data_IF_870676180423
#
_entry.id   IF_870676180423
#
_cell.length_a   1.000
_cell.length_b   1.000
_cell.length_c   1.000
_cell.angle_alpha   90.00
_cell.angle_beta   90.00
_cell.angle_gamma   90.00
#
_symmetry.space_group_name_H-M   'P 1'
#
loop_
_entity.id
_entity.type
_entity.pdbx_description
1 polymer ?
#
# COMPACT_ATOMS: atom_id res chain seq x y z
N UNK A 1 -9.29 -10.41 -3.78
CA UNK A 1 -8.50 -8.87 -3.14
C UNK A 1 -8.87 -8.81 -1.95
N UNK A 2 -10.18 -8.22 -2.36
CA UNK A 2 -11.14 -7.21 -1.31
C UNK A 2 -11.75 -7.82 -0.52
N UNK A 3 -11.87 -9.45 -0.43
CA UNK A 3 -11.68 -9.90 1.20
C UNK A 3 -10.57 -9.81 2.13
N UNK A 4 -9.50 -9.95 1.27
CA UNK A 4 -8.13 -9.75 1.85
C UNK A 4 -8.20 -8.53 2.80
N UNK A 5 -8.07 -7.38 2.07
CA UNK A 5 -8.63 -6.18 2.26
C UNK A 5 -8.98 -5.59 3.16
N UNK A 6 -10.35 -5.85 3.23
CA UNK A 6 -11.26 -6.25 4.10
C UNK A 6 -11.15 -6.83 5.44
N UNK A 7 -10.39 -8.08 5.68
CA UNK A 7 -9.86 -8.61 6.98
C UNK A 7 -8.97 -7.51 7.49
N UNK A 8 -7.67 -7.65 6.72
CA UNK A 8 -6.49 -6.44 7.05
C UNK A 8 -6.78 -5.04 7.94
N UNK A 9 -7.99 -4.98 7.26
CA UNK A 9 -8.70 -3.12 8.14
C UNK A 9 -8.87 -2.90 8.73
N UNK A 10 -9.25 -4.56 9.32
CA UNK A 10 -9.92 -4.69 10.62
C UNK A 10 -8.27 -4.67 11.94
N UNK A 11 -7.78 -4.76 11.12
CA UNK A 11 -6.28 -4.59 12.24
C UNK A 11 -5.96 -3.41 12.41
N UNK A 12 -6.53 -2.48 12.84
CA UNK A 12 -6.47 -1.19 12.80
C UNK A 12 -4.57 -1.10 13.96
N UNK A 13 -3.65 -0.38 14.00
CA UNK A 13 -2.44 0.15 14.24
C UNK A 13 -1.33 -0.91 13.90
N UNK A 14 -1.81 -1.30 13.02
CA UNK A 14 -0.94 -2.40 12.45
C UNK A 14 0.68 -1.92 11.42
N UNK A 15 1.37 -2.00 11.73
CA UNK A 15 2.80 -1.49 10.95
C UNK A 15 2.75 -2.34 9.68
N UNK A 16 2.89 -1.44 8.57
CA UNK A 16 2.74 -1.92 7.23
C UNK A 16 4.48 -1.65 7.25
N UNK A 17 5.20 -2.78 6.50
CA UNK A 17 6.35 -3.24 5.88
C UNK A 17 6.64 -2.17 5.41
N UNK A 18 7.63 -1.42 5.63
CA UNK A 18 8.72 -0.77 4.66
C UNK A 18 9.69 -0.69 4.28
N UNK A 19 10.86 -1.47 4.43
CA UNK A 19 11.98 -1.71 4.64
C UNK A 19 13.19 -0.17 4.41
N UNK A 20 12.85 1.09 3.98
CA UNK A 20 13.69 1.75 3.53
C UNK A 20 12.91 3.17 4.64
N UNK A 21 11.77 3.11 5.11
CA UNK A 21 10.95 3.80 5.81
C UNK A 21 11.70 4.44 7.05
N UNK A 22 12.12 5.68 7.71
CA UNK A 22 12.47 5.78 8.94
C UNK A 22 11.45 6.11 10.21
N UNK A 23 9.88 5.73 9.54
CA UNK A 23 9.40 6.17 10.33
C UNK A 23 7.91 5.20 9.83
N UNK A 24 7.24 4.23 10.85
CA UNK A 24 6.02 3.60 11.19
C UNK A 24 5.04 3.91 10.54
N UNK A 25 4.57 3.78 9.45
CA UNK A 25 3.62 3.45 8.77
C UNK A 25 2.25 2.28 9.67
N UNK A 26 1.02 3.50 9.51
CA UNK A 26 -0.08 1.89 10.43
C UNK A 26 -1.81 1.82 9.55
N UNK A 27 -1.96 1.17 9.51
CA UNK A 27 -3.26 0.58 9.44
C UNK A 27 -3.92 1.24 9.81
N UNK A 28 -5.15 2.57 9.32
CA UNK A 28 -6.71 2.83 10.13
C UNK A 28 -7.66 1.84 10.20
N UNK A 29 -7.68 1.61 8.91
CA UNK A 29 -9.51 0.97 8.37
C UNK A 29 -9.84 1.30 6.96
N UNK A 30 -10.90 0.90 6.75
CA UNK A 30 -11.76 1.24 5.64
C UNK A 30 -11.79 2.39 6.02
N UNK A 31 -12.09 2.99 4.83
CA UNK A 31 -12.65 4.28 4.19
C UNK A 31 -12.46 4.97 2.33
N UNK A 32 -12.50 5.61 2.31
CA UNK A 32 -13.27 6.36 0.83
C UNK A 32 -11.97 7.09 0.28
N UNK A 33 -11.02 6.91 -0.94
CA UNK A 33 -10.49 7.45 -1.85
C UNK A 33 -10.86 7.64 -3.47
N UNK A 34 -10.62 7.88 -4.44
CA UNK A 34 -10.97 8.61 -5.66
C UNK A 34 -12.34 7.72 -5.81
N UNK A 35 -13.62 8.17 -4.87
CA UNK A 35 -14.54 7.86 -5.08
C UNK A 35 -15.01 5.96 -4.88
N UNK A 36 -13.87 5.50 -4.54
CA UNK A 36 -13.75 3.63 -4.04
C UNK A 36 -13.67 3.34 -3.00
N UNK A 37 -13.88 2.73 -2.20
CA UNK A 37 -13.54 1.80 -0.81
C UNK A 37 -12.40 1.80 -1.11
N UNK A 38 -11.64 2.01 0.19
CA UNK A 38 -9.75 2.36 0.16
C UNK A 38 -9.35 1.83 1.48
N UNK A 39 -8.21 1.17 1.79
CA UNK A 39 -7.29 0.95 2.91
C UNK A 39 -6.66 1.97 3.58
N UNK A 40 -7.01 2.70 4.39
CA UNK A 40 -6.93 4.46 4.87
C UNK A 40 -4.99 3.38 5.55
N UNK A 41 -4.60 4.42 5.80
CA UNK A 41 -3.23 4.40 6.30
C UNK A 41 -2.59 5.67 7.32
N UNK A 42 -1.76 5.59 8.49
CA UNK A 42 -1.88 6.68 9.06
C UNK A 42 -0.07 6.81 8.69
N UNK A 43 -0.06 8.06 8.35
CA UNK A 43 1.97 8.55 8.17
C UNK A 43 1.94 9.62 9.50
N UNK A 44 3.08 9.55 10.52
CA UNK A 44 3.91 10.10 11.50
C UNK A 44 3.89 11.95 10.65
N UNK A 45 3.38 12.56 11.14
CA UNK A 45 3.71 13.82 11.08
C UNK A 45 4.72 14.36 11.64
N UNK A 46 5.64 15.18 10.65
CA UNK A 46 6.56 16.73 11.30
C UNK A 46 6.11 17.98 11.68
N UNK A 47 4.74 17.87 11.51
CA UNK A 47 3.80 19.38 11.67
C UNK A 47 3.58 19.32 13.57
N UNK A 48 3.80 20.38 13.87
CA UNK A 48 3.08 20.93 15.31
C UNK A 48 1.62 20.85 15.00
N UNK A 49 0.52 21.04 14.04
CA UNK A 49 -0.53 21.25 13.80
C UNK A 49 -1.51 19.43 14.04
N UNK A 50 -0.72 18.52 13.69
CA UNK A 50 -1.32 17.40 13.45
C UNK A 50 -0.54 16.46 13.49
N UNK A 51 -0.74 15.27 14.46
CA UNK A 51 0.20 14.34 15.10
C UNK A 51 0.01 13.14 13.55
N UNK A 52 -0.52 13.20 12.63
CA UNK A 52 -0.49 12.32 11.55
C UNK A 52 -1.51 12.99 9.77
N UNK A 53 -0.75 12.13 8.92
CA UNK A 53 -1.62 12.43 8.15
C UNK A 53 -1.92 11.27 7.36
N UNK A 54 -3.35 11.33 6.78
CA UNK A 54 -4.04 9.24 5.97
C UNK A 54 -4.14 9.64 4.80
N UNK A 55 -3.24 8.49 4.26
CA UNK A 55 -3.69 8.53 2.68
C UNK A 55 -3.99 6.96 2.58
N UNK A 56 -4.40 7.17 1.49
CA UNK A 56 -5.28 4.99 0.88
C UNK A 56 -5.11 5.12 -0.03
N UNK A 57 -5.38 3.54 -0.35
CA UNK A 57 -5.15 2.66 -1.57
C UNK A 57 -6.48 1.90 -1.98
N UNK A 58 -6.88 1.98 -2.82
CA UNK A 58 -8.54 1.48 -3.35
C UNK A 58 -8.25 0.25 -3.51
N UNK A 59 -9.39 -0.82 -3.11
CA UNK A 59 -9.66 -1.98 -3.52
C UNK A 59 -9.10 -2.13 -4.95
N UNK A 60 -9.85 -1.75 -6.08
CA UNK A 60 -9.46 -2.01 -7.12
C UNK A 60 -8.05 -1.68 -7.42
N UNK A 61 -7.02 -0.75 -7.13
CA UNK A 61 -5.68 -0.28 -6.86
C UNK A 61 -4.96 -1.58 -6.38
N UNK A 62 -5.15 -2.07 -5.61
CA UNK A 62 -4.65 -3.44 -5.01
C UNK A 62 -4.89 -4.61 -5.74
N UNK A 63 -6.02 -4.55 -6.34
CA UNK A 63 -6.61 -5.48 -7.71
C UNK A 63 -5.83 -5.49 -8.70
N UNK A 64 -5.71 -4.39 -9.44
CA UNK A 64 -4.29 -4.10 -10.35
C UNK A 64 -2.77 -4.38 -10.03
N UNK A 65 -2.60 -4.12 -8.98
CA UNK A 65 -1.55 -4.03 -8.64
C UNK A 65 -1.29 -5.74 -7.94
N UNK A 66 -2.22 -6.56 -7.76
CA UNK A 66 -1.73 -8.00 -7.25
C UNK A 66 -1.76 -9.04 -8.59
N UNK A 67 -2.64 -8.11 -9.82
CA UNK A 67 -2.80 -8.89 -11.12
C UNK A 67 -1.75 -8.89 -11.96
N UNK A 68 -0.92 -7.57 -11.90
CA UNK A 68 0.49 -7.45 -12.40
C UNK A 68 1.25 -8.27 -11.96
N UNK A 69 2.03 -8.05 -10.46
CA UNK A 69 2.30 -9.01 -9.45
C UNK A 69 2.26 -10.64 -10.18
N UNK A 70 0.96 -10.65 -9.74
CA UNK A 70 0.65 -12.87 -10.41
C UNK A 70 0.91 -12.43 -11.95
N UNK A 71 0.99 -12.02 -12.80
CA UNK A 71 1.71 -12.27 -14.16
C UNK A 71 2.75 -12.02 -14.63
N UNK A 72 3.45 -11.11 -13.68
CA UNK A 72 4.96 -10.71 -14.13
C UNK A 72 6.04 -11.19 -13.15
N UNK A 73 5.47 -11.97 -11.96
CA UNK A 73 6.08 -12.34 -10.76
C UNK A 73 6.94 -10.67 -10.16
N UNK A 74 6.46 -9.44 -10.57
CA UNK A 74 6.74 -8.73 -9.93
C UNK A 74 5.96 -7.27 -10.10
N UNK A 75 6.64 -6.30 -8.95
CA UNK A 75 5.38 -5.45 -8.93
C UNK A 75 6.56 -3.87 -8.38
N UNK A 76 6.80 -3.00 -9.68
CA UNK A 76 7.64 -2.08 -9.37
C UNK A 76 7.36 -1.21 -9.52
N UNK A 77 7.82 0.14 -9.31
CA UNK A 77 7.75 1.70 -9.02
C UNK A 77 6.86 2.45 -10.26
N UNK A 78 8.23 1.33 -11.30
CA UNK A 78 8.12 2.42 -12.90
C UNK A 78 6.98 1.85 -13.51
N UNK A 79 6.33 0.53 -13.16
CA UNK A 79 5.22 0.64 -13.24
C UNK A 79 3.68 1.11 -12.47
N UNK A 80 4.24 0.91 -11.41
CA UNK A 80 3.11 1.76 -10.24
C UNK A 80 2.69 3.31 -10.96
N UNK A 81 4.30 3.86 -10.69
CA UNK A 81 3.87 5.41 -11.69
C UNK A 81 2.75 5.28 -12.61
N UNK A 82 3.21 4.63 -13.81
CA UNK A 82 2.50 4.73 -15.08
C UNK A 82 1.09 4.17 -14.72
N UNK A 83 0.84 2.67 -14.33
CA UNK A 83 -0.50 2.59 -14.63
C UNK A 83 -1.16 2.99 -13.13
N UNK A 84 -1.07 3.74 -12.29
CA UNK A 84 -1.26 3.49 -10.60
C UNK A 84 -1.69 5.79 -10.68
N UNK A 85 -1.58 6.12 -11.82
CA UNK A 85 -1.67 7.27 -12.10
C UNK A 85 -1.73 8.28 -10.62
N UNK A 86 -3.01 7.96 -10.16
CA UNK A 86 -3.90 8.81 -9.51
C UNK A 86 -3.41 8.39 -7.79
N UNK A 87 -3.69 6.97 -8.02
CA UNK A 87 -2.56 6.67 -6.79
C UNK A 87 -1.59 7.60 -6.29
N UNK A 88 -0.43 7.52 -7.59
CA UNK A 88 0.62 7.43 -7.43
C UNK A 88 0.88 9.47 -6.77
N UNK A 89 -0.03 10.47 -7.97
CA UNK A 89 -0.32 11.64 -6.94
C UNK A 89 -0.67 11.89 -6.02
N UNK A 90 -1.50 11.14 -5.17
CA UNK A 90 -1.95 11.43 -3.97
C UNK A 90 -0.26 10.79 -2.86
N UNK A 91 0.61 10.18 -3.72
CA UNK A 91 1.61 10.35 -3.24
C UNK A 91 2.56 8.99 -3.26
N UNK A 92 3.92 8.76 -3.51
CA UNK A 92 4.85 7.71 -3.59
C UNK A 92 4.81 7.01 -2.68
N UNK A 93 4.60 7.18 -1.28
CA UNK A 93 4.64 6.22 -0.37
C UNK A 93 3.36 5.01 -0.77
N UNK A 94 2.52 5.14 -1.45
CA UNK A 94 1.42 4.50 -1.71
C UNK A 94 1.65 2.85 -2.45
N UNK A 95 3.52 3.26 -3.46
CA UNK A 95 4.05 1.98 -3.78
C UNK A 95 4.29 1.06 -2.61
N UNK A 96 5.08 2.04 -1.53
CA UNK A 96 5.62 1.32 -0.69
C UNK A 96 4.51 0.50 0.39
N UNK A 97 3.51 1.14 0.29
CA UNK A 97 2.19 0.40 0.88
C UNK A 97 1.68 -0.33 0.38
N UNK A 98 1.36 -0.48 -1.03
CA UNK A 98 1.23 -1.81 -1.81
C UNK A 98 1.57 -3.22 -1.40
N UNK A 99 3.59 -3.00 -1.89
CA UNK A 99 3.91 -3.81 -1.32
C UNK A 99 4.30 -4.16 0.12
N UNK A 100 4.11 -3.49 0.94
CA UNK A 100 4.39 -4.02 2.57
C UNK A 100 2.91 -4.28 2.48
N UNK A 101 1.82 -4.39 2.31
CA UNK A 101 0.45 -4.85 2.63
C UNK A 101 0.55 -6.42 1.81
N UNK A 102 1.55 -6.67 0.85
CA UNK A 102 1.29 -7.91 -0.45
C UNK A 102 2.56 -8.28 0.73
N UNK A 103 3.43 -7.99 1.89
CA UNK A 103 4.56 -8.69 2.63
C UNK A 103 3.89 -9.23 4.24
N UNK A 104 2.26 -8.18 4.11
CA UNK A 104 2.11 -8.79 5.29
C UNK A 104 1.10 -10.17 5.08
N UNK A 105 0.39 -10.24 3.79
CA UNK A 105 -0.38 -11.18 3.15
C UNK A 105 0.36 -12.40 2.75
N UNK A 106 1.41 -12.22 3.04
CA UNK A 106 2.74 -13.52 2.78
C UNK A 106 2.48 -13.42 1.17
N UNK A 107 1.99 -12.56 -0.29
CA UNK A 107 1.54 -12.46 -1.16
C UNK A 107 3.05 -12.06 -2.31
N UNK A 108 4.02 -11.54 -1.51
CA UNK A 108 5.34 -11.13 -1.98
C UNK A 108 5.95 -10.52 -0.75
N UNK A 109 7.31 -10.42 -1.29
CA UNK A 109 8.74 -9.90 -0.67
C UNK A 109 9.62 -8.68 -1.28
N UNK A 110 9.80 -7.57 -0.48
CA UNK A 110 10.45 -6.82 -1.02
C UNK A 110 11.61 -7.41 -1.60
N UNK A 111 12.21 -7.40 -2.66
CA UNK A 111 13.65 -7.87 -3.06
C UNK A 111 14.76 -7.08 -3.36
N UNK A 112 13.84 -5.77 -3.76
CA UNK A 112 15.03 -4.76 -3.85
C UNK A 112 14.69 -3.42 -4.45
N UNK A 113 15.69 -2.47 -4.20
CA UNK A 113 15.00 -1.21 -4.80
C UNK A 113 13.92 -0.85 -5.45
N UNK A 114 12.75 -0.46 -5.30
CA UNK A 114 11.83 -0.40 -5.87
C UNK A 114 11.05 -1.37 -6.64
N UNK A 115 11.01 -2.48 -5.66
CA UNK A 115 10.60 -3.94 -6.49
C UNK A 115 10.14 -4.64 -5.51
N UNK A 116 9.17 -5.12 -5.78
CA UNK A 116 7.98 -6.41 -4.57
C UNK A 116 7.99 -7.91 -5.79
N UNK A 117 8.66 -8.76 -5.27
CA UNK A 117 8.79 -10.27 -6.08
C UNK A 117 7.52 -11.00 -5.53
N UNK A 118 6.78 -11.85 -6.38
CA UNK A 118 5.49 -12.82 -6.30
C UNK A 118 6.43 -13.82 -5.04
N UNK A 119 6.07 -14.05 -3.86
CA UNK A 119 6.25 -15.41 -3.45
C UNK A 119 4.85 -16.71 -4.06
N UNK A 120 5.53 -17.34 -4.27
CA UNK A 120 4.87 -18.47 -5.33
C UNK A 120 4.24 -19.62 -4.68
#
# INVERSE_FOLDING_TARGET
MELMIKKLAKESGLVIPKPKAKVEFKIKGMGMRRNEEALIYRIPSHSTKAQYYEKGVTINEFEKAHQRLVNTGFFTRTWFNENLKACAKEGGCNFTTIGGVFEILGIAEYSQKATYKYLT
#
